data_IF_087138076360
#
_entry.id   IF_087138076360
#
_cell.length_a   1.000
_cell.length_b   1.000
_cell.length_c   1.000
_cell.angle_alpha   90.00
_cell.angle_beta   90.00
_cell.angle_gamma   90.00
#
_symmetry.space_group_name_H-M   'P 1'
#
loop_
_entity.id
_entity.type
_entity.pdbx_description
1 polymer ?
#
# COMPACT_ATOMS: atom_id res chain seq x y z
N UNK A 1 59.41 1.69 -19.47
CA UNK A 1 58.82 2.55 -19.73
C UNK A 1 57.44 1.81 -19.32
N UNK A 2 56.94 1.35 -18.87
CA UNK A 2 56.11 0.89 -18.19
C UNK A 2 54.78 1.68 -17.85
N UNK A 3 53.49 0.98 -18.92
CA UNK A 3 52.53 1.37 -19.23
C UNK A 3 51.56 0.80 -17.99
N UNK A 4 51.08 1.97 -17.43
CA UNK A 4 49.98 1.65 -16.13
C UNK A 4 48.57 1.51 -17.17
N UNK A 5 48.00 0.18 -17.24
CA UNK A 5 46.45 0.52 -17.76
C UNK A 5 45.64 0.82 -16.49
N UNK A 6 44.80 1.78 -16.76
CA UNK A 6 43.61 2.04 -15.12
C UNK A 6 42.42 1.31 -15.54
N UNK A 7 42.19 0.48 -15.14
CA UNK A 7 40.88 -0.71 -15.08
C UNK A 7 39.89 0.16 -14.57
N UNK A 8 39.21 1.32 -15.31
CA UNK A 8 38.12 1.99 -14.28
C UNK A 8 36.79 0.97 -14.13
N UNK A 9 36.55 0.10 -13.24
CA UNK A 9 35.49 -1.00 -13.11
C UNK A 9 34.41 0.20 -12.62
N UNK A 10 33.35 0.20 -13.62
CA UNK A 10 31.62 0.37 -13.46
C UNK A 10 31.06 -0.09 -12.94
N UNK A 11 30.87 -0.27 -11.19
CA UNK A 11 29.74 -1.00 -10.80
C UNK A 11 28.98 -0.25 -10.97
N UNK A 12 27.69 -1.30 -12.29
CA UNK A 12 26.63 -0.56 -12.12
C UNK A 12 25.61 -0.89 -10.40
N UNK A 13 26.04 0.01 -10.02
CA UNK A 13 24.75 -0.15 -8.52
C UNK A 13 23.69 -0.07 -9.34
N UNK A 14 22.83 -1.31 -9.24
CA UNK A 14 21.49 -1.89 -9.77
C UNK A 14 20.88 -1.00 -8.35
N UNK A 15 20.45 0.27 -8.39
CA UNK A 15 19.34 1.15 -7.36
C UNK A 15 18.20 -0.08 -7.83
N UNK A 16 17.91 -0.51 -6.74
CA UNK A 16 15.99 -1.15 -6.96
C UNK A 16 15.44 0.00 -7.05
N UNK A 17 14.82 -0.05 -8.25
CA UNK A 17 13.73 1.02 -8.57
C UNK A 17 12.86 1.58 -7.47
N UNK A 18 13.26 2.76 -6.63
CA UNK A 18 12.09 3.24 -5.66
C UNK A 18 10.87 3.65 -6.04
N UNK A 19 10.65 3.20 -6.99
CA UNK A 19 8.99 3.51 -7.50
C UNK A 19 8.19 2.69 -6.54
N UNK A 20 6.80 3.67 -5.98
CA UNK A 20 5.56 2.91 -4.95
C UNK A 20 4.53 3.58 -6.28
N UNK A 21 3.75 2.64 -6.50
CA UNK A 21 3.74 1.20 -6.25
C UNK A 21 4.88 0.52 -7.06
N UNK A 22 5.39 -0.66 -7.20
CA UNK A 22 6.46 -1.06 -7.96
C UNK A 22 5.74 -1.54 -9.32
N UNK A 23 6.45 -1.60 -10.10
CA UNK A 23 5.45 -1.53 -11.61
C UNK A 23 5.09 -3.02 -11.72
N UNK A 24 3.91 -3.21 -12.29
CA UNK A 24 3.06 -4.46 -12.50
C UNK A 24 2.73 -4.61 -10.67
N UNK A 25 2.54 -3.74 -9.62
CA UNK A 25 1.97 -4.61 -8.61
C UNK A 25 0.25 -4.48 -8.69
N UNK A 26 -0.17 -5.48 -8.25
CA UNK A 26 -1.33 -5.64 -7.80
C UNK A 26 -1.47 -5.39 -6.25
N UNK A 27 -2.51 -4.38 -5.88
CA UNK A 27 -2.98 -4.03 -4.93
C UNK A 27 -4.46 -3.99 -4.25
N UNK A 28 -4.67 -4.23 -2.96
CA UNK A 28 -6.04 -5.03 -2.17
C UNK A 28 -6.35 -3.79 -1.23
N UNK A 29 -6.00 -2.12 -1.87
CA UNK A 29 -6.66 -0.53 -1.41
C UNK A 29 -6.65 0.40 -2.52
N UNK A 30 -7.27 1.49 -2.14
CA UNK A 30 -7.13 2.17 -3.05
C UNK A 30 -6.65 3.98 -2.77
N UNK A 31 -6.35 3.68 -1.69
CA UNK A 31 -5.72 5.08 -1.23
C UNK A 31 -3.98 4.53 -1.41
N UNK A 32 -3.61 4.90 -2.51
CA UNK A 32 -2.24 4.77 -3.25
C UNK A 32 -1.57 6.13 -2.59
N UNK A 33 0.08 5.56 -2.02
CA UNK A 33 1.10 6.11 -1.85
C UNK A 33 2.39 5.65 -2.78
N UNK A 34 2.08 7.09 -3.41
CA UNK A 34 2.85 6.80 -5.10
C UNK A 34 4.79 7.48 -4.58
N UNK A 35 5.69 7.03 -4.79
CA UNK A 35 6.72 7.42 -4.27
C UNK A 35 7.61 7.21 -5.54
N UNK A 36 8.82 8.12 -6.23
CA UNK A 36 9.78 7.80 -6.94
C UNK A 36 10.92 8.44 -6.58
N UNK A 37 11.96 8.28 -7.16
CA UNK A 37 13.77 8.82 -7.17
C UNK A 37 13.59 10.52 -7.45
N UNK A 38 14.33 11.11 -6.37
CA UNK A 38 15.19 12.23 -6.73
C UNK A 38 14.87 12.53 -8.46
N UNK A 39 14.62 13.25 -9.29
CA UNK A 39 14.62 13.76 -10.47
C UNK A 39 15.92 15.03 -10.37
N UNK A 40 17.05 14.89 -10.56
CA UNK A 40 18.18 15.95 -10.46
C UNK A 40 17.45 17.37 -11.30
N UNK A 41 17.80 18.08 -10.57
CA UNK A 41 17.45 19.57 -10.99
C UNK A 41 15.68 20.30 -11.70
N UNK A 42 15.61 19.09 -10.25
CA UNK A 42 13.89 19.23 -10.31
C UNK A 42 13.22 20.00 -9.06
N UNK A 43 12.43 20.80 -9.47
CA UNK A 43 12.01 21.87 -7.84
C UNK A 43 10.18 21.35 -7.97
N UNK A 44 9.71 20.73 -8.93
CA UNK A 44 8.20 20.68 -8.85
C UNK A 44 8.13 18.92 -9.37
N UNK A 45 7.21 18.48 -9.24
CA UNK A 45 6.83 17.41 -10.38
C UNK A 45 4.96 17.32 -10.58
N UNK A 46 5.10 16.71 -11.70
CA UNK A 46 3.64 16.32 -11.92
C UNK A 46 3.71 14.76 -11.93
N UNK A 47 2.75 14.14 -11.03
CA UNK A 47 2.38 12.92 -11.00
C UNK A 47 1.18 12.62 -12.19
N UNK A 48 1.24 11.94 -13.23
CA UNK A 48 0.03 11.67 -14.45
C UNK A 48 -0.42 9.81 -14.02
N UNK A 49 -1.58 9.74 -14.17
CA UNK A 49 -2.36 8.67 -13.64
C UNK A 49 -3.36 8.56 -14.45
N UNK A 50 -3.61 7.34 -15.14
CA UNK A 50 -4.31 7.20 -16.47
C UNK A 50 -5.24 5.94 -16.28
N UNK A 51 -6.25 6.04 -15.86
CA UNK A 51 -7.48 4.63 -15.33
C UNK A 51 -7.24 4.02 -17.26
N UNK A 52 -6.67 2.52 -17.80
CA UNK A 52 -6.59 2.07 -18.67
C UNK A 52 -8.16 1.61 -19.14
N UNK A 53 -9.13 1.26 -17.87
CA UNK A 53 -10.15 0.63 -18.39
C UNK A 53 -11.55 2.02 -18.76
N UNK A 54 -11.06 3.36 -18.83
CA UNK A 54 -11.99 4.56 -19.02
C UNK A 54 -11.42 5.22 -19.97
N UNK A 55 -10.27 5.15 -20.26
CA UNK A 55 -9.11 6.17 -20.43
C UNK A 55 -8.96 8.11 -19.91
N UNK A 56 -9.89 7.68 -18.40
CA UNK A 56 -9.67 8.61 -17.51
C UNK A 56 -8.41 8.98 -17.19
N UNK A 57 -7.99 10.39 -16.56
CA UNK A 57 -6.31 11.34 -16.48
C UNK A 57 -6.63 11.96 -15.24
N UNK A 58 -5.88 11.95 -14.55
CA UNK A 58 -5.54 12.92 -13.24
C UNK A 58 -3.88 13.18 -13.29
N UNK A 59 -3.81 14.51 -13.01
CA UNK A 59 -2.56 15.25 -13.42
C UNK A 59 -2.67 16.02 -11.89
N UNK A 60 -1.22 15.21 -10.76
CA UNK A 60 -1.10 16.07 -9.52
C UNK A 60 0.63 16.75 -9.10
N UNK A 61 0.28 18.14 -8.93
CA UNK A 61 1.69 18.65 -8.77
C UNK A 61 1.86 18.85 -7.59
N UNK A 62 3.21 18.64 -6.96
CA UNK A 62 3.76 18.35 -5.73
C UNK A 62 5.59 18.72 -5.67
N UNK A 63 5.70 19.33 -4.70
CA UNK A 63 7.27 19.72 -4.78
C UNK A 63 8.07 18.52 -4.12
N UNK A 64 7.43 17.49 -3.57
CA UNK A 64 7.87 16.36 -2.74
C UNK A 64 8.24 15.16 -3.94
N UNK A 65 9.01 14.16 -3.83
CA UNK A 65 9.19 13.20 -4.47
C UNK A 65 8.07 11.86 -3.89
N UNK A 66 7.15 12.13 -3.39
CA UNK A 66 5.84 11.25 -2.89
C UNK A 66 4.82 12.17 -3.23
N UNK A 67 4.09 11.42 -2.97
CA UNK A 67 2.04 11.77 -2.88
C UNK A 67 0.87 10.41 -2.04
N UNK A 68 0.30 10.78 -1.53
CA UNK A 68 -0.70 9.90 -1.21
C UNK A 68 -2.18 10.67 -1.56
N UNK A 69 -2.42 9.66 -2.55
CA UNK A 69 -4.03 9.67 -3.11
C UNK A 69 -5.27 9.19 -2.41
N UNK A 70 -5.85 10.06 -2.42
CA UNK A 70 -7.09 9.34 -1.78
C UNK A 70 -8.63 9.36 -2.57
N UNK A 71 -8.59 9.77 -3.87
CA UNK A 71 -9.31 9.50 -4.59
C UNK A 71 -8.91 9.07 -6.12
N UNK A 72 -10.38 9.02 -6.96
CA UNK A 72 -9.75 8.25 -8.27
C UNK A 72 -9.57 7.02 -8.58
N UNK A 73 -9.12 6.51 -7.51
CA UNK A 73 -8.89 4.72 -7.84
C UNK A 73 -9.97 4.27 -7.43
N UNK A 74 -10.05 3.09 -7.98
CA UNK A 74 -10.93 2.75 -7.93
C UNK A 74 -10.75 1.14 -7.76
N UNK A 75 -11.72 0.24 -7.62
CA UNK A 75 -11.66 -1.29 -7.42
C UNK A 75 -11.46 -1.83 -8.79
N UNK A 76 -10.68 -3.08 -9.31
CA UNK A 76 -11.50 -3.96 -10.31
C UNK A 76 -10.72 -2.86 -11.41
N UNK A 77 -10.12 -2.07 -11.34
CA UNK A 77 -9.20 -1.50 -12.31
C UNK A 77 -7.76 -1.19 -12.57
N UNK A 78 -7.06 -1.23 -13.63
CA UNK A 78 -5.90 -0.92 -13.94
C UNK A 78 -5.42 0.24 -14.26
N UNK A 79 -3.99 0.40 -14.16
CA UNK A 79 -3.57 2.31 -13.71
C UNK A 79 -1.74 1.94 -14.15
N UNK A 80 -1.78 3.21 -15.53
CA UNK A 80 -0.45 3.73 -15.93
C UNK A 80 -0.34 5.08 -14.94
N UNK A 81 0.81 4.85 -14.64
CA UNK A 81 1.02 6.30 -14.03
C UNK A 81 2.66 6.92 -14.39
N UNK A 82 3.09 7.31 -14.43
CA UNK A 82 4.72 8.16 -14.64
C UNK A 82 5.06 9.80 -13.80
N UNK A 83 6.24 10.03 -13.86
CA UNK A 83 6.04 11.34 -13.03
C UNK A 83 7.02 12.06 -13.92
N UNK A 84 6.70 13.34 -13.77
CA UNK A 84 7.66 14.86 -15.14
C UNK A 84 8.37 15.61 -13.46
N UNK A 85 9.62 15.75 -13.57
CA UNK A 85 10.41 17.27 -13.17
C UNK A 85 10.33 18.07 -13.77
N UNK A 86 9.94 19.15 -13.00
CA UNK A 86 10.18 20.72 -13.30
C UNK A 86 11.07 21.33 -12.94
N UNK A 87 11.70 22.34 -13.67
CA UNK A 87 12.13 23.64 -13.34
C UNK A 87 11.79 24.54 -14.28
N UNK A 88 11.21 25.48 -13.35
CA UNK A 88 10.85 27.36 -13.77
C UNK A 88 10.35 26.67 -15.02
N UNK A 89 8.96 25.84 -14.38
CA UNK A 89 7.89 25.35 -15.68
C UNK A 89 8.40 24.63 -16.77
N UNK A 90 9.64 24.07 -17.32
CA UNK A 90 10.28 23.27 -18.05
C UNK A 90 10.24 21.91 -17.49
N UNK A 91 9.84 21.01 -18.36
CA UNK A 91 10.31 19.99 -18.40
C UNK A 91 11.46 19.45 -18.42
N UNK A 92 12.36 19.00 -17.18
CA UNK A 92 13.69 18.13 -17.08
C UNK A 92 13.49 16.78 -17.52
N UNK A 93 13.04 16.01 -17.01
CA UNK A 93 12.99 15.03 -17.45
C UNK A 93 11.54 13.74 -16.77
N UNK A 94 10.84 12.96 -17.79
CA UNK A 94 9.94 12.03 -17.14
C UNK A 94 10.94 10.87 -16.83
N UNK A 95 9.75 10.19 -16.15
CA UNK A 95 9.95 8.41 -15.59
C UNK A 95 9.85 7.40 -16.90
N UNK A 96 10.07 6.44 -17.28
CA UNK A 96 9.60 5.63 -17.88
C UNK A 96 7.84 4.84 -16.83
N UNK A 97 6.63 4.83 -18.03
CA UNK A 97 5.79 4.37 -17.84
C UNK A 97 5.96 2.73 -16.86
N UNK A 98 4.97 2.97 -15.49
CA UNK A 98 4.83 2.10 -14.24
C UNK A 98 3.32 1.78 -14.05
N UNK A 99 3.53 0.78 -14.03
CA UNK A 99 1.53 0.20 -14.23
C UNK A 99 1.23 -0.44 -12.86
N UNK A 100 0.09 -0.48 -12.44
CA UNK A 100 -0.47 -1.34 -11.30
C UNK A 100 -1.93 -1.72 -11.51
N UNK A 101 -2.42 -2.92 -11.25
CA UNK A 101 -3.69 -2.91 -10.66
C UNK A 101 -4.52 -2.95 -9.42
N UNK A 102 -5.95 -2.73 -9.47
CA UNK A 102 -6.54 -2.82 -7.79
C UNK A 102 -7.60 -4.02 -7.93
N UNK A 103 -7.38 -5.39 -7.05
CA UNK A 103 -7.58 -6.44 -7.49
C UNK A 103 -9.43 -5.59 -6.90
N UNK A 104 -10.04 -6.58 -8.03
CA UNK A 104 -11.62 -6.69 -7.51
C UNK A 104 -12.16 -6.76 -5.94
N UNK A 105 -12.98 -6.22 -5.21
CA UNK A 105 -13.82 -6.54 -4.30
C UNK A 105 -13.99 -8.28 -3.85
N UNK A 106 -13.78 -8.70 -3.18
CA UNK A 106 -14.13 -10.18 -2.73
C UNK A 106 -15.85 -10.78 -2.63
N UNK A 107 -16.47 -11.70 -3.31
CA UNK A 107 -17.69 -12.29 -2.97
C UNK A 107 -18.18 -11.79 -1.50
N UNK A 108 -17.46 -12.04 -0.43
CA UNK A 108 -17.35 -12.32 0.84
C UNK A 108 -17.65 -10.65 1.53
N UNK A 109 -16.84 -9.62 1.07
CA UNK A 109 -17.42 -8.23 0.82
C UNK A 109 -18.37 -7.58 1.51
N UNK A 110 -18.97 -7.21 2.96
CA UNK A 110 -20.19 -6.58 2.59
C UNK A 110 -20.82 -5.91 1.50
N UNK A 111 -21.74 -5.63 0.42
CA UNK A 111 -22.43 -4.88 -0.69
C UNK A 111 -23.12 -3.45 0.15
N UNK A 112 -23.11 -3.41 1.29
CA UNK A 112 -24.08 -2.26 1.96
C UNK A 112 -23.27 -1.84 3.24
N UNK A 113 -22.71 -0.64 2.81
CA UNK A 113 -22.02 -0.69 4.40
C UNK A 113 -22.13 1.22 4.29
N UNK A 114 -23.15 1.72 5.19
CA UNK A 114 -24.09 3.23 5.01
C UNK A 114 -23.48 3.71 6.33
N UNK A 115 -23.29 5.15 5.99
CA UNK A 115 -23.26 6.26 7.30
C UNK A 115 -24.88 6.49 7.55
N UNK A 116 -24.72 6.11 8.41
CA UNK A 116 -26.10 6.66 8.86
C UNK A 116 -26.10 8.34 9.46
N UNK A 117 -25.38 8.38 9.63
CA UNK A 117 -25.34 10.15 10.59
C UNK A 117 -23.60 10.55 10.49
N UNK A 118 -23.37 11.38 10.14
CA UNK A 118 -21.70 12.13 10.01
C UNK A 118 -21.96 13.48 10.53
N UNK A 119 -20.95 13.90 10.87
CA UNK A 119 -20.89 15.33 11.82
C UNK A 119 -19.32 15.53 11.80
N UNK A 120 -19.10 16.30 10.07
CA UNK A 120 -17.46 16.84 10.05
C UNK A 120 -16.85 17.79 10.83
N UNK A 121 -17.87 18.42 11.51
CA UNK A 121 -17.18 18.97 13.18
C UNK A 121 -16.60 18.58 14.12
N UNK A 122 -17.03 16.72 14.21
CA UNK A 122 -16.68 16.14 15.03
C UNK A 122 -15.90 14.99 15.07
N UNK A 123 -15.25 14.81 14.01
CA UNK A 123 -13.89 13.63 13.57
C UNK A 123 -12.98 14.16 12.98
N UNK A 124 -11.84 13.64 12.68
CA UNK A 124 -11.07 13.51 11.98
C UNK A 124 -11.30 13.31 10.58
N UNK A 125 -10.46 13.58 9.58
CA UNK A 125 -10.40 12.86 8.03
C UNK A 125 -9.32 11.52 8.55
N UNK A 126 -9.77 10.01 7.90
CA UNK A 126 -9.16 9.27 7.89
C UNK A 126 -9.65 7.86 7.99
N UNK A 127 -8.92 7.00 7.64
CA UNK A 127 -9.91 5.37 7.67
C UNK A 127 -10.45 4.75 8.88
N UNK A 128 -11.79 3.97 8.53
CA UNK A 128 -11.80 3.05 9.82
C UNK A 128 -11.57 1.52 9.85
N UNK A 129 -10.75 1.25 10.45
CA UNK A 129 -10.72 -0.76 10.19
C UNK A 129 -11.99 -1.47 11.16
N UNK A 130 -12.24 -2.36 9.91
CA UNK A 130 -13.51 -2.89 11.09
C UNK A 130 -13.08 -4.24 10.89
N UNK A 131 -13.33 -5.24 12.02
CA UNK A 131 -13.62 -6.82 11.99
C UNK A 131 -15.25 -7.23 11.60
N UNK A 132 -14.85 -7.92 10.70
CA UNK A 132 -15.94 -8.48 10.00
C UNK A 132 -15.95 -9.84 10.57
N UNK A 133 -16.33 -9.96 11.93
CA UNK A 133 -16.45 -11.23 12.65
C UNK A 133 -16.88 -12.35 12.06
N UNK A 134 -18.30 -12.47 11.78
CA UNK A 134 -19.24 -13.62 11.04
C UNK A 134 -18.32 -13.94 9.95
N UNK A 135 -17.74 -13.04 8.79
CA UNK A 135 -17.31 -13.43 7.68
C UNK A 135 -15.64 -13.33 7.88
N UNK A 136 -14.75 -13.49 9.22
CA UNK A 136 -13.81 -14.18 9.21
C UNK A 136 -12.38 -12.61 8.32
N UNK A 137 -12.87 -11.60 8.05
CA UNK A 137 -11.66 -10.73 7.66
C UNK A 137 -11.77 -9.59 8.13
N UNK A 138 -10.96 -8.63 8.28
CA UNK A 138 -10.97 -7.35 8.32
C UNK A 138 -10.50 -6.66 7.34
N UNK A 139 -11.13 -5.43 7.32
CA UNK A 139 -11.73 -4.50 6.18
C UNK A 139 -11.31 -2.81 6.83
N UNK A 140 -10.79 -2.08 5.59
CA UNK A 140 -11.11 -0.26 6.30
C UNK A 140 -12.28 -0.12 5.31
N UNK A 141 -12.85 1.19 5.70
CA UNK A 141 -13.16 2.22 5.15
C UNK A 141 -13.14 3.45 5.23
N UNK A 142 -13.53 4.23 4.17
CA UNK A 142 -13.35 5.79 4.86
C UNK A 142 -14.55 6.29 5.19
N UNK A 143 -14.76 7.76 5.10
CA UNK A 143 -15.05 8.85 6.09
C UNK A 143 -17.20 8.28 5.43
N UNK A 144 -17.72 8.31 4.31
CA UNK A 144 -18.29 8.26 3.59
C UNK A 144 -18.94 6.93 3.74
N UNK A 145 -17.93 6.01 3.84
CA UNK A 145 -18.51 4.60 3.87
C UNK A 145 -18.01 3.60 2.85
N UNK A 146 -17.29 4.46 2.20
CA UNK A 146 -16.52 3.61 1.00
C UNK A 146 -15.66 2.72 1.28
N UNK A 147 -15.43 1.38 0.84
CA UNK A 147 -14.16 0.42 1.06
C UNK A 147 -12.55 0.85 0.33
N UNK A 148 -11.99 1.02 1.15
CA UNK A 148 -10.55 1.48 1.13
C UNK A 148 -9.47 0.24 0.99
N UNK A 149 -9.80 -0.64 2.12
CA UNK A 149 -8.76 -1.77 1.76
C UNK A 149 -9.60 -2.99 2.82
N UNK A 150 -9.02 -4.25 1.81
CA UNK A 150 -9.28 -5.30 2.58
C UNK A 150 -8.34 -6.12 2.84
N UNK A 151 -8.18 -6.99 4.09
CA UNK A 151 -7.67 -8.57 4.37
C UNK A 151 -7.77 -9.61 3.16
N UNK A 152 -7.33 -9.97 1.90
CA UNK A 152 -7.89 -11.69 1.60
C UNK A 152 -7.58 -12.36 2.04
N UNK A 153 -8.79 -12.64 3.20
CA UNK A 153 -8.57 -14.21 3.78
C UNK A 153 -8.36 -15.24 3.43
N UNK A 154 -8.17 -15.33 1.98
CA UNK A 154 -7.38 -16.92 1.24
C UNK A 154 -6.39 -16.96 1.65
N UNK A 155 -5.66 -16.30 1.84
CA UNK A 155 -3.89 -15.54 2.11
C UNK A 155 -3.41 -16.35 3.27
N UNK A 156 -4.52 -16.53 4.13
CA UNK A 156 -4.21 -17.00 5.23
C UNK A 156 -4.93 -18.08 6.07
N UNK A 157 -4.13 -18.64 7.34
CA UNK A 157 -4.45 -20.53 7.88
C UNK A 157 -5.96 -20.43 7.97
N UNK A 158 -6.82 -21.00 7.79
CA UNK A 158 -8.15 -21.24 7.76
C UNK A 158 -8.76 -20.17 7.10
N UNK A 159 -8.49 -19.59 6.27
CA UNK A 159 -9.21 -18.16 6.04
C UNK A 159 -10.37 -17.59 6.34
N UNK A 160 -9.21 -17.09 7.56
CA UNK A 160 -9.16 -15.77 8.61
C UNK A 160 -8.51 -15.25 8.73
N UNK A 161 -8.56 -13.96 9.12
CA UNK A 161 -8.07 -12.79 9.78
C UNK A 161 -8.49 -11.50 10.31
N UNK A 162 -8.21 -11.24 11.75
CA UNK A 162 -9.09 -10.61 12.30
C UNK A 162 -7.52 -9.59 12.98
N UNK A 163 -7.78 -8.59 12.40
CA UNK A 163 -6.80 -7.07 12.49
C UNK A 163 -6.58 -6.55 14.12
N UNK A 164 -5.75 -6.54 14.63
CA UNK A 164 -5.07 -6.23 15.98
C UNK A 164 -4.61 -4.47 16.17
N UNK A 165 -3.94 -4.77 15.20
CA UNK A 165 -2.67 -3.80 15.67
C UNK A 165 -2.05 -2.68 13.80
N UNK A 166 -1.71 -1.82 13.80
CA UNK A 166 -0.93 -0.99 12.55
C UNK A 166 0.49 -1.12 13.18
N UNK A 167 1.59 -1.62 12.84
CA UNK A 167 3.13 -0.68 12.84
C UNK A 167 3.15 0.17 12.02
N UNK A 168 4.31 0.99 12.72
CA UNK A 168 4.94 2.44 11.92
C UNK A 168 5.42 2.67 10.40
N UNK A 169 5.78 0.50 10.26
CA UNK A 169 6.42 0.43 8.71
C UNK A 169 5.07 -0.03 7.64
N UNK A 170 3.97 0.44 8.14
CA UNK A 170 2.70 0.17 7.75
C UNK A 170 2.56 -1.56 7.55
N UNK A 171 2.77 -2.43 8.21
CA UNK A 171 2.74 -4.19 8.37
C UNK A 171 1.33 -4.03 9.42
N UNK A 172 0.70 -4.67 8.89
CA UNK A 172 -0.42 -5.21 10.52
C UNK A 172 -0.23 -6.74 10.80
N UNK A 173 -0.53 -6.39 12.30
CA UNK A 173 -0.47 -7.55 13.47
C UNK A 173 -2.40 -8.05 13.24
N UNK A 174 -2.52 -9.43 13.28
CA UNK A 174 -3.21 -10.19 13.54
C UNK A 174 -3.86 -11.23 14.20
N UNK A 175 -4.60 -12.17 14.16
CA UNK A 175 -4.76 -13.26 14.22
C UNK A 175 -5.55 -14.36 13.34
N UNK A 176 -5.40 -15.26 13.06
CA UNK A 176 -5.60 -16.70 12.56
C UNK A 176 -6.42 -17.87 13.40
N UNK A 177 -7.05 -17.73 13.82
CA UNK A 177 -7.47 -18.63 14.79
C UNK A 177 -6.87 -19.60 15.58
N UNK A 178 -5.45 -18.71 16.30
CA UNK A 178 -5.11 -19.07 17.08
C UNK A 178 -3.62 -19.02 16.51
N UNK A 179 -3.00 -19.10 15.49
CA UNK A 179 -2.38 -18.14 15.10
C UNK A 179 -2.12 -16.98 14.62
N UNK A 180 -1.04 -16.21 15.68
CA UNK A 180 -0.43 -14.99 15.38
C UNK A 180 -0.07 -14.65 14.24
N UNK A 181 -0.24 -13.76 13.42
CA UNK A 181 0.59 -13.04 12.34
C UNK A 181 0.58 -11.78 12.10
N UNK A 182 1.67 -11.34 11.36
CA UNK A 182 2.01 -10.04 10.70
C UNK A 182 2.16 -10.55 8.89
N UNK A 183 1.69 -9.06 8.81
CA UNK A 183 1.25 -9.17 6.98
C UNK A 183 1.37 -7.49 6.35
N UNK A 184 1.73 -7.86 5.45
CA UNK A 184 1.68 -6.14 4.59
C UNK A 184 0.08 -6.11 4.02
N UNK A 185 -0.06 -5.12 3.16
CA UNK A 185 -1.16 -4.18 3.10
C UNK A 185 -2.34 -4.94 2.07
N UNK A 186 -1.08 -6.12 1.12
CA UNK A 186 -1.19 -7.33 0.14
C UNK A 186 -1.91 -8.38 0.88
N UNK A 187 -1.83 -8.54 1.65
CA UNK A 187 -2.25 -9.42 2.47
C UNK A 187 -0.93 -10.76 2.51
N UNK A 188 0.37 -10.49 2.03
CA UNK A 188 1.47 -11.39 2.10
C UNK A 188 1.88 -11.53 3.59
N UNK A 189 1.97 -12.49 4.17
CA UNK A 189 2.51 -13.12 5.65
C UNK A 189 4.21 -12.79 5.63
N UNK A 190 4.33 -11.60 6.38
CA UNK A 190 5.91 -11.82 6.60
C UNK A 190 5.96 -12.72 8.11
N UNK A 191 5.30 -12.85 9.00
CA UNK A 191 5.82 -13.17 10.24
C UNK A 191 4.28 -14.25 10.26
N UNK A 192 4.60 -15.54 10.76
CA UNK A 192 3.54 -16.28 11.76
C UNK A 192 4.11 -17.41 12.52
N UNK A 193 2.98 -17.29 14.06
CA UNK A 193 3.69 -18.05 15.50
C UNK A 193 3.39 -19.63 14.41
N UNK A 194 3.92 -20.64 15.46
CA UNK A 194 3.56 -21.68 15.06
C UNK A 194 2.52 -22.43 16.47
N UNK A 195 1.48 -22.90 15.55
CA UNK A 195 0.25 -23.16 16.61
C UNK A 195 0.64 -24.54 17.23
N UNK A 196 0.96 -25.29 17.14
CA UNK A 196 2.04 -26.46 18.34
C UNK A 196 2.78 -26.38 19.53
N UNK A 197 2.88 -24.57 19.40
CA UNK A 197 3.84 -23.80 20.41
C UNK A 197 2.92 -22.96 21.00
N UNK A 198 2.13 -22.18 20.67
CA UNK A 198 1.57 -21.11 21.16
C UNK A 198 0.05 -20.81 20.30
N UNK A 199 -0.63 -20.74 21.21
CA UNK A 199 -2.04 -20.71 20.76
C UNK A 199 -2.39 -18.62 21.04
N UNK A 200 -2.75 -17.88 20.04
CA UNK A 200 -2.87 -16.55 20.04
C UNK A 200 -4.52 -16.84 20.16
N UNK A 201 -5.47 -15.88 21.25
CA UNK A 201 -6.24 -15.30 21.42
C UNK A 201 -7.09 -14.56 21.01
N UNK A 202 -6.39 -13.43 21.09
CA UNK A 202 -7.15 -12.16 21.39
C UNK A 202 -6.08 -11.00 20.41
N UNK A 203 -4.78 -11.29 21.28
CA UNK A 203 -3.84 -9.97 20.42
C UNK A 203 -2.45 -10.80 20.30
N UNK A 204 -1.67 -10.05 19.05
CA UNK A 204 -0.42 -10.14 18.91
C UNK A 204 0.08 -8.25 19.14
N UNK A 205 1.44 -8.42 19.78
CA UNK A 205 2.22 -6.99 19.86
C UNK A 205 3.10 -7.30 19.50
N UNK A 206 4.14 -6.33 18.51
CA UNK A 206 5.11 -6.21 18.37
C UNK A 206 5.87 -5.07 18.88
N UNK A 207 7.01 -5.58 19.70
CA UNK A 207 8.24 -4.89 20.75
C UNK A 207 9.33 -4.24 19.72
N UNK A 208 9.42 -3.08 20.21
CA UNK A 208 10.55 -2.45 20.24
C UNK A 208 11.67 -2.76 19.53
N UNK A 209 11.92 -4.09 19.68
CA UNK A 209 13.78 -5.33 19.68
C UNK A 209 12.93 -5.93 18.84
N UNK A 210 12.24 -5.96 17.92
CA UNK A 210 11.33 -6.84 16.53
C UNK A 210 10.27 -8.05 17.55
N UNK A 211 10.65 -8.61 18.47
CA UNK A 211 9.95 -9.72 18.91
C UNK A 211 8.58 -9.12 19.35
N UNK A 212 7.65 -10.78 19.59
CA UNK A 212 6.22 -10.44 19.45
C UNK A 212 5.73 -11.06 21.05
N UNK A 213 4.65 -10.28 21.29
CA UNK A 213 4.23 -10.50 22.72
C UNK A 213 2.82 -11.08 22.57
N UNK A 214 1.96 -12.36 22.78
CA UNK A 214 1.06 -13.12 22.42
C UNK A 214 0.17 -12.84 23.59
N UNK A 215 -1.32 -12.66 23.49
CA UNK A 215 -2.19 -12.90 24.83
C UNK A 215 -3.13 -13.60 23.75
#
# INVERSE_FOLDING_TARGET
MNKIYLYIIFYSLNFASNFIPNDNAILNYTQIFFKWPQIPFSENYVLTIIDQDSDDSIELNTSHNSLLLDSFIKWDSNYLWYVCGYDNQAIVECSNDNFFSINSLPDFYPTNTNVLSSNSLQYNSGITLLDFESLNFSASIDMIGEPVWFADKTNFPYSRVLSTDFLENGNILGFCSGVGVEFDLNSNILFQTNIDSFQVHHEIHKTSNESYFLI
#
